data_IF_985288699928
#
_entry.id   IF_985288699928
#
_cell.length_a   1.000
_cell.length_b   1.000
_cell.length_c   1.000
_cell.angle_alpha   90.00
_cell.angle_beta   90.00
_cell.angle_gamma   90.00
#
_symmetry.space_group_name_H-M   'P 1'
#
loop_
_entity.id
_entity.type
_entity.pdbx_description
1 polymer ?
#
# COMPACT_ATOMS: atom_id res chain seq x y z
N UNK A 1 19.59 6.10 9.59
CA UNK A 1 20.23 7.45 10.06
C UNK A 1 19.11 8.02 10.74
N UNK A 2 17.82 8.32 9.97
CA UNK A 2 16.86 8.83 10.71
C UNK A 2 16.12 8.43 11.82
N UNK A 3 15.61 6.61 12.01
CA UNK A 3 15.53 6.62 13.38
C UNK A 3 16.28 6.53 14.49
N UNK A 4 17.54 6.19 14.01
CA UNK A 4 18.43 6.12 15.31
C UNK A 4 18.65 7.76 15.66
N UNK A 5 18.35 8.53 14.95
CA UNK A 5 18.79 9.79 14.91
C UNK A 5 17.58 11.10 15.77
N UNK A 6 16.38 9.90 15.96
CA UNK A 6 15.45 10.21 16.26
C UNK A 6 14.39 11.20 15.41
N UNK A 7 14.56 11.19 13.74
CA UNK A 7 14.08 11.79 12.71
C UNK A 7 12.86 10.80 12.65
N UNK A 8 12.12 11.42 11.67
CA UNK A 8 10.74 10.79 11.20
C UNK A 8 11.12 9.13 10.73
N UNK A 9 9.92 8.42 10.86
CA UNK A 9 9.63 6.98 10.89
C UNK A 9 9.45 6.80 9.36
N UNK A 10 9.74 5.36 8.91
CA UNK A 10 8.69 4.86 7.65
C UNK A 10 7.39 5.16 7.18
N UNK A 11 6.39 4.92 8.04
CA UNK A 11 5.04 4.67 7.73
C UNK A 11 4.58 4.21 6.95
N UNK A 12 5.06 3.75 5.88
CA UNK A 12 4.61 2.98 5.14
C UNK A 12 4.31 1.70 4.35
N UNK A 13 4.38 1.04 5.36
CA UNK A 13 4.41 -0.38 5.30
C UNK A 13 3.23 -0.81 5.30
N UNK A 14 2.59 -1.73 4.32
CA UNK A 14 1.30 -2.37 5.03
C UNK A 14 1.82 -3.67 6.05
N UNK A 15 1.10 -3.88 6.54
CA UNK A 15 1.09 -4.88 7.74
C UNK A 15 2.02 -6.21 7.41
N UNK A 16 1.32 -6.82 5.76
CA UNK A 16 2.06 -7.91 5.58
C UNK A 16 3.47 -7.40 4.89
N UNK A 17 3.92 -6.69 4.54
CA UNK A 17 5.44 -5.85 3.94
C UNK A 17 6.05 -6.16 5.72
N UNK A 18 5.37 -5.42 6.66
CA UNK A 18 6.50 -5.60 7.77
C UNK A 18 6.47 -7.20 8.52
N UNK A 19 5.14 -7.82 8.54
CA UNK A 19 5.71 -9.31 8.72
C UNK A 19 6.69 -10.15 7.74
N UNK A 20 6.42 -9.21 6.22
CA UNK A 20 7.64 -10.03 5.45
C UNK A 20 8.86 -9.69 5.64
N UNK A 21 9.41 -8.75 6.39
CA UNK A 21 10.90 -7.60 7.10
C UNK A 21 11.22 -8.58 8.58
N UNK A 22 10.33 -8.54 8.91
CA UNK A 22 10.56 -9.73 10.46
C UNK A 22 10.69 -11.10 10.29
N UNK A 23 9.59 -11.72 9.54
CA UNK A 23 9.82 -13.40 9.51
C UNK A 23 10.19 -14.05 7.85
N UNK A 24 10.66 -12.84 7.61
CA UNK A 24 10.65 -13.10 6.12
C UNK A 24 9.37 -13.50 5.06
N UNK A 25 9.95 -13.32 3.42
CA UNK A 25 8.47 -13.51 3.01
C UNK A 25 8.07 -14.67 2.86
N UNK A 26 8.23 -15.84 2.88
CA UNK A 26 7.85 -17.26 2.97
C UNK A 26 6.71 -17.22 4.18
N UNK A 27 6.93 -16.73 4.92
CA UNK A 27 6.13 -16.78 6.78
C UNK A 27 4.96 -15.82 6.19
N UNK A 28 4.89 -14.76 5.44
CA UNK A 28 3.83 -13.77 5.14
C UNK A 28 2.32 -14.66 4.65
N UNK A 29 1.26 -14.57 5.16
CA UNK A 29 0.20 -14.66 4.58
C UNK A 29 -0.58 -13.25 3.86
N UNK A 30 -1.10 -13.75 2.68
CA UNK A 30 -1.40 -12.76 1.77
C UNK A 30 -3.20 -12.76 1.38
N UNK A 31 -3.56 -11.87 1.42
CA UNK A 31 -5.11 -11.47 1.45
C UNK A 31 -5.24 -11.30 -0.47
N UNK A 32 -5.89 -11.93 -1.27
CA UNK A 32 -6.35 -11.50 -2.62
C UNK A 32 -6.73 -9.88 -2.45
N UNK A 33 -8.25 -9.51 -1.43
CA UNK A 33 -7.68 -8.33 -1.13
C UNK A 33 -6.98 -7.13 -1.16
N UNK A 34 -5.52 -7.44 -0.88
CA UNK A 34 -4.46 -6.56 -0.62
C UNK A 34 -3.92 -6.48 -2.38
N UNK A 35 -4.51 -7.42 -2.93
CA UNK A 35 -4.06 -6.78 -4.75
C UNK A 35 -4.82 -5.43 -5.12
N UNK A 36 -3.72 -4.79 -5.17
CA UNK A 36 -4.27 -3.22 -5.71
C UNK A 36 -4.75 -3.52 -7.24
N UNK A 37 -4.02 -4.11 -8.23
CA UNK A 37 -4.65 -4.31 -9.61
C UNK A 37 -6.21 -4.65 -9.22
N UNK A 38 -6.74 -3.99 -9.78
CA UNK A 38 -8.45 -4.23 -9.78
C UNK A 38 -8.61 -5.52 -10.82
N UNK A 39 -7.74 -5.60 -12.33
CA UNK A 39 -8.37 -6.37 -12.95
C UNK A 39 -7.46 -8.06 -12.77
N UNK A 40 -6.49 -8.17 -12.22
CA UNK A 40 -5.47 -9.71 -11.48
C UNK A 40 -6.88 -9.91 -10.55
N UNK A 41 -7.02 -8.83 -8.96
CA UNK A 41 -7.75 -9.52 -8.13
C UNK A 41 -9.51 -9.78 -8.37
N UNK A 42 -9.86 -9.40 -9.31
CA UNK A 42 -11.01 -9.82 -10.05
C UNK A 42 -10.67 -11.25 -10.85
N UNK A 43 -9.57 -11.63 -11.29
CA UNK A 43 -9.53 -13.21 -11.92
C UNK A 43 -9.18 -13.56 -10.96
N UNK A 44 -8.43 -13.36 -9.90
CA UNK A 44 -7.71 -14.41 -8.32
C UNK A 44 -9.34 -14.70 -7.72
N UNK A 45 -10.28 -13.71 -7.58
CA UNK A 45 -11.21 -14.14 -7.06
C UNK A 45 -12.27 -14.42 -8.12
N UNK A 46 -12.11 -14.63 -8.96
CA UNK A 46 -13.17 -15.58 -10.21
C UNK A 46 -12.69 -16.95 -9.79
N UNK A 47 -10.95 -17.00 -9.60
CA UNK A 47 -10.55 -18.37 -9.80
C UNK A 47 -10.92 -19.19 -8.63
N UNK A 48 -10.81 -17.99 -7.45
CA UNK A 48 -11.29 -19.13 -5.98
C UNK A 48 -12.40 -19.35 -5.94
N UNK A 49 -13.38 -18.56 -6.75
CA UNK A 49 -14.99 -19.16 -6.80
C UNK A 49 -14.86 -19.91 -7.46
N UNK A 50 -14.54 -20.53 -8.11
CA UNK A 50 -14.81 -21.98 -9.49
C UNK A 50 -15.13 -22.90 -8.35
N UNK A 51 -16.53 -23.47 -9.08
CA UNK A 51 -16.79 -25.07 -8.28
C UNK A 51 -16.26 -26.27 -9.11
N UNK A 52 -15.90 -26.33 -10.32
CA UNK A 52 -15.62 -27.04 -11.49
C UNK A 52 -13.94 -27.13 -11.50
N UNK A 53 -13.44 -28.05 -12.03
CA UNK A 53 -12.14 -27.62 -12.64
C UNK A 53 -12.15 -27.68 -13.90
N UNK A 54 -13.21 -27.55 -15.15
CA UNK A 54 -13.59 -26.96 -16.29
C UNK A 54 -13.52 -25.52 -15.92
N UNK A 55 -14.24 -24.81 -15.31
CA UNK A 55 -14.54 -23.51 -15.04
C UNK A 55 -13.23 -23.02 -14.79
N UNK A 56 -12.51 -23.36 -13.87
CA UNK A 56 -10.86 -22.75 -13.86
C UNK A 56 -10.13 -22.88 -14.92
N UNK A 57 -10.11 -23.89 -15.60
CA UNK A 57 -9.44 -23.93 -16.74
C UNK A 57 -10.07 -22.67 -18.13
N UNK A 58 -10.92 -22.71 -18.08
CA UNK A 58 -11.86 -21.24 -19.03
C UNK A 58 -10.97 -19.84 -18.17
N UNK A 59 -11.27 -19.75 -16.73
CA UNK A 59 -10.63 -18.68 -16.07
C UNK A 59 -9.26 -18.55 -16.54
N UNK A 60 -8.07 -19.53 -16.41
CA UNK A 60 -6.62 -19.60 -16.86
C UNK A 60 -6.36 -19.36 -17.88
N UNK A 61 -7.27 -19.60 -19.02
CA UNK A 61 -7.15 -19.23 -20.88
C UNK A 61 -7.27 -17.81 -21.02
N UNK A 62 -7.98 -16.67 -20.12
CA UNK A 62 -7.90 -15.22 -19.93
C UNK A 62 -6.55 -14.73 -20.34
N UNK A 63 -6.16 -13.79 -21.30
CA UNK A 63 -4.76 -13.91 -22.04
C UNK A 63 -4.12 -12.78 -21.22
N UNK A 64 -4.65 -11.86 -20.58
CA UNK A 64 -3.99 -11.13 -19.32
C UNK A 64 -3.74 -11.49 -18.16
N UNK A 65 -4.85 -12.55 -17.64
CA UNK A 65 -4.42 -13.32 -16.54
C UNK A 65 -3.05 -14.55 -16.51
N UNK A 66 -3.17 -15.00 -17.90
CA UNK A 66 -2.47 -16.15 -18.30
C UNK A 66 -1.13 -15.53 -18.40
N UNK A 67 -0.41 -14.09 -18.47
CA UNK A 67 0.82 -13.60 -18.63
C UNK A 67 1.32 -13.44 -17.58
N UNK A 68 0.60 -13.09 -16.12
CA UNK A 68 0.61 -12.94 -14.75
C UNK A 68 0.80 -13.96 -14.35
N UNK A 69 0.59 -15.29 -14.57
CA UNK A 69 0.41 -16.73 -13.62
C UNK A 69 1.75 -17.38 -14.45
N UNK A 70 1.88 -16.73 -15.97
CA UNK A 70 3.71 -17.08 -16.02
C UNK A 70 4.33 -16.36 -15.67
N UNK A 71 4.58 -15.06 -15.54
CA UNK A 71 5.70 -14.13 -14.34
C UNK A 71 5.53 -14.73 -12.99
N UNK A 72 4.62 -15.33 -12.39
CA UNK A 72 4.49 -15.58 -11.30
C UNK A 72 5.38 -17.54 -11.09
N UNK A 73 5.80 -18.03 -12.25
CA UNK A 73 5.45 -19.11 -12.58
C UNK A 73 4.36 -20.34 -11.75
N UNK A 74 3.19 -19.76 -11.62
CA UNK A 74 2.63 -20.59 -11.45
C UNK A 74 1.58 -21.61 -12.27
N UNK A 75 1.67 -21.22 -13.64
CA UNK A 75 0.72 -21.28 -14.33
C UNK A 75 0.94 -23.29 -14.36
N UNK A 76 -0.13 -23.82 -13.86
CA UNK A 76 0.16 -25.47 -13.64
C UNK A 76 -0.53 -25.94 -14.61
N UNK A 77 -1.24 -27.30 -14.96
CA UNK A 77 -2.24 -27.86 -14.96
C UNK A 77 -3.01 -28.66 -13.74
N UNK A 78 -4.21 -27.57 -13.75
CA UNK A 78 -5.38 -27.69 -12.93
C UNK A 78 -6.38 -29.09 -12.62
N UNK A 79 -5.92 -30.14 -11.78
CA UNK A 79 -6.50 -31.55 -11.81
C UNK A 79 -8.04 -31.60 -9.89
N UNK A 80 -7.60 -30.55 -9.28
CA UNK A 80 -8.18 -30.45 -8.23
C UNK A 80 -8.44 -29.37 -8.26
N UNK A 81 -9.47 -28.99 -7.44
CA UNK A 81 -10.35 -27.78 -6.33
C UNK A 81 -8.59 -26.76 -5.77
N UNK A 82 -8.45 -28.10 -5.10
CA UNK A 82 -6.80 -27.45 -4.13
C UNK A 82 -5.78 -27.05 -5.21
N UNK A 83 -5.77 -27.97 -6.20
CA UNK A 83 -4.74 -26.92 -7.35
C UNK A 83 -5.37 -25.48 -7.67
N UNK A 84 -6.47 -24.66 -7.64
CA UNK A 84 -7.13 -23.94 -8.22
C UNK A 84 -6.52 -22.63 -7.04
N UNK A 85 -6.89 -23.37 -5.85
CA UNK A 85 -6.44 -22.48 -4.77
C UNK A 85 -4.99 -21.91 -4.42
N UNK A 86 -4.19 -22.81 -4.60
CA UNK A 86 -2.73 -23.08 -4.57
C UNK A 86 -2.84 -21.78 -5.82
N UNK A 87 -2.56 -22.08 -6.87
CA UNK A 87 -2.43 -21.03 -7.95
C UNK A 87 -2.85 -19.68 -7.59
N UNK A 88 -4.18 -19.63 -7.09
CA UNK A 88 -4.59 -18.26 -6.59
C UNK A 88 -3.88 -17.47 -5.72
N UNK A 89 -3.54 -17.92 -4.60
CA UNK A 89 -2.35 -17.68 -3.11
C UNK A 89 -0.96 -17.45 -3.43
N UNK A 90 -0.56 -18.62 -4.60
CA UNK A 90 0.50 -18.34 -4.93
C UNK A 90 0.98 -17.31 -5.86
N UNK A 91 -0.13 -17.43 -6.68
CA UNK A 91 -0.06 -15.58 -8.01
C UNK A 91 -0.42 -14.60 -7.03
N UNK A 92 -0.84 -14.37 -6.20
CA UNK A 92 -1.74 -12.97 -5.08
C UNK A 92 -0.19 -12.80 -4.67
N UNK A 93 0.34 -13.89 -3.63
CA UNK A 93 1.50 -14.17 -2.68
C UNK A 93 3.23 -13.32 -3.89
N UNK A 94 3.39 -13.90 -5.02
CA UNK A 94 4.13 -13.70 -5.96
C UNK A 94 4.17 -12.11 -6.30
N UNK A 95 2.74 -11.27 -6.39
CA UNK A 95 2.35 -10.24 -7.08
C UNK A 95 2.78 -9.26 -5.94
N UNK A 96 2.53 -9.41 -4.90
CA UNK A 96 2.50 -8.88 -3.49
C UNK A 96 3.26 -8.74 -2.86
N UNK A 97 4.24 -9.75 -2.68
CA UNK A 97 5.85 -9.68 -1.94
C UNK A 97 7.00 -10.40 -3.19
N UNK A 98 6.59 -11.33 -3.73
CA UNK A 98 7.64 -11.97 -4.62
C UNK A 98 8.03 -10.60 -5.15
N UNK A 99 7.48 -9.55 -5.98
CA UNK A 99 8.09 -8.92 -6.87
C UNK A 99 9.38 -7.57 -6.03
N UNK A 100 9.22 -7.58 -4.73
CA UNK A 100 9.76 -6.97 -3.98
C UNK A 100 10.59 -7.56 -2.86
N UNK A 101 11.16 -9.18 -3.19
CA UNK A 101 11.81 -9.39 -2.15
C UNK A 101 13.02 -8.94 -2.28
N UNK A 102 13.74 -8.81 -3.52
CA UNK A 102 15.13 -8.17 -3.73
C UNK A 102 15.44 -6.55 -3.15
N UNK A 103 14.27 -6.01 -3.20
CA UNK A 103 14.08 -4.50 -2.68
C UNK A 103 14.36 -4.82 -0.83
N UNK A 104 13.17 -5.50 -0.50
CA UNK A 104 13.45 -5.85 0.66
C UNK A 104 14.70 -6.63 1.37
N UNK A 105 15.11 -7.16 0.26
CA UNK A 105 16.42 -7.84 1.70
C UNK A 105 18.00 -6.69 1.42
N UNK A 106 17.81 -5.89 0.39
CA UNK A 106 18.39 -4.39 0.38
C UNK A 106 18.18 -3.36 0.98
N UNK A 107 16.84 -3.11 1.80
CA UNK A 107 16.70 -2.74 2.93
C UNK A 107 17.36 -3.21 3.72
N UNK A 108 16.83 -4.39 4.81
CA UNK A 108 17.53 -5.78 5.47
C UNK A 108 19.19 -5.35 5.58
N UNK A 109 19.46 -5.13 4.56
CA UNK A 109 21.28 -4.64 4.73
C UNK A 109 21.32 -3.47 4.98
N UNK A 110 20.63 -2.79 4.28
CA UNK A 110 20.75 -0.93 5.01
C UNK A 110 20.13 -1.02 6.33
N UNK A 111 19.03 -1.40 6.65
CA UNK A 111 18.72 -1.47 8.37
C UNK A 111 20.01 -2.20 9.23
N UNK A 112 20.81 -2.91 8.81
CA UNK A 112 21.62 -3.72 9.46
C UNK A 112 23.06 -2.88 9.80
N UNK A 113 23.31 -1.82 8.64
CA UNK A 113 24.41 -1.47 8.99
C UNK A 113 24.34 -0.58 10.16
N UNK A 114 23.34 -0.01 10.61
CA UNK A 114 23.13 0.81 12.42
C UNK A 114 22.22 -0.35 13.16
N UNK A 115 22.70 -1.39 12.80
CA UNK A 115 21.91 -2.40 13.65
C UNK A 115 20.26 -2.57 14.41
N UNK A 116 19.39 -1.18 13.26
CA UNK A 116 18.26 -0.92 13.67
C UNK A 116 17.37 -2.51 12.86
N UNK A 117 17.89 -3.12 12.12
CA UNK A 117 17.77 -4.60 11.77
C UNK A 117 17.52 -5.35 13.13
N UNK A 118 18.59 -5.50 13.90
CA UNK A 118 18.48 -6.43 14.70
C UNK A 118 17.38 -6.19 16.09
N UNK A 119 17.09 -4.97 16.39
CA UNK A 119 16.41 -4.12 17.27
C UNK A 119 15.55 -4.37 16.43
N UNK A 120 14.79 -4.35 15.39
CA UNK A 120 12.90 -4.85 14.99
C UNK A 120 13.57 -6.54 15.41
N UNK A 121 14.14 -7.13 14.94
CA UNK A 121 14.04 -8.64 15.37
C UNK A 121 13.53 -9.14 16.83
N UNK A 122 14.51 -8.15 18.01
CA UNK A 122 14.28 -8.24 19.22
C UNK A 122 12.84 -7.85 19.45
N UNK A 123 12.35 -6.90 19.13
CA UNK A 123 11.03 -6.16 19.43
C UNK A 123 10.06 -6.04 18.43
N UNK A 124 9.66 -6.87 17.89
CA UNK A 124 9.09 -6.26 16.66
C UNK A 124 7.84 -5.37 16.43
N UNK A 125 6.79 -5.67 17.95
CA UNK A 125 5.75 -5.37 17.65
C UNK A 125 5.93 -3.86 18.13
N UNK A 126 7.14 -3.16 19.03
CA UNK A 126 7.52 -2.01 18.92
C UNK A 126 7.91 -1.25 18.28
N UNK A 127 8.24 -1.96 16.91
CA UNK A 127 9.10 -0.88 15.93
C UNK A 127 7.93 -0.74 15.40
N UNK A 128 6.67 -1.92 14.54
CA UNK A 128 5.86 -1.68 14.24
C UNK A 128 5.33 -0.62 13.74
N UNK A 129 4.77 0.28 14.32
CA UNK A 129 4.39 1.61 14.16
C UNK A 129 5.42 2.71 13.53
N UNK A 130 7.00 2.50 13.61
CA UNK A 130 7.98 3.28 12.82
C UNK A 130 7.66 2.92 11.53
N UNK A 131 7.58 1.51 11.38
CA UNK A 131 7.52 0.87 10.16
C UNK A 131 5.93 0.73 8.96
N UNK A 132 4.95 0.65 9.97
CA UNK A 132 4.17 0.45 9.45
C UNK A 132 2.83 1.84 9.37
N UNK A 133 1.96 1.83 8.17
CA UNK A 133 1.68 3.31 8.06
C UNK A 133 0.37 3.13 9.78
N UNK A 134 0.03 4.34 9.95
CA UNK A 134 -0.76 4.81 10.99
C UNK A 134 -1.44 5.55 10.44
N UNK A 135 -3.05 5.17 10.42
CA UNK A 135 -4.11 6.28 10.17
C UNK A 135 -4.08 7.40 10.70
N UNK A 136 -3.61 8.76 10.16
CA UNK A 136 -3.76 9.72 11.03
C UNK A 136 -4.77 10.84 9.94
N UNK A 137 -5.09 11.06 10.93
CA UNK A 137 -6.84 11.96 10.72
C UNK A 137 -6.31 12.92 10.11
N UNK A 138 -7.04 13.47 8.95
CA UNK A 138 -6.36 15.19 8.08
C UNK A 138 -7.27 15.88 8.82
N UNK A 139 -6.87 16.92 9.56
CA UNK A 139 -7.30 17.99 10.37
C UNK A 139 -7.45 18.96 9.46
N UNK A 140 -7.82 20.05 9.56
CA UNK A 140 -7.78 21.52 8.76
C UNK A 140 -6.04 22.11 8.79
N UNK A 141 -5.91 21.95 9.91
CA UNK A 141 -4.33 22.77 10.36
C UNK A 141 -3.28 21.77 9.45
N UNK A 142 -3.42 20.76 9.26
CA UNK A 142 -2.68 19.65 8.69
C UNK A 142 -2.58 19.93 7.02
N UNK A 143 -3.89 20.15 6.63
CA UNK A 143 -4.15 20.09 5.21
C UNK A 143 -4.00 21.69 4.56
N UNK A 144 -4.07 23.09 5.48
CA UNK A 144 -3.94 24.35 5.75
C UNK A 144 -2.60 24.65 5.54
N UNK A 145 -1.76 23.63 6.25
CA UNK A 145 -0.45 23.97 5.73
C UNK A 145 0.36 23.45 4.43
N UNK A 146 -0.22 22.92 3.49
CA UNK A 146 0.50 22.53 2.24
C UNK A 146 0.05 23.77 1.38
N UNK A 147 -0.38 24.50 1.56
CA UNK A 147 -0.60 25.95 1.12
C UNK A 147 0.00 27.01 1.72
N UNK A 148 0.39 26.74 2.62
CA UNK A 148 0.92 28.24 3.73
C UNK A 148 2.36 28.20 2.72
N UNK A 149 3.32 27.19 2.17
CA UNK A 149 4.46 27.83 1.43
C UNK A 149 4.06 27.97 -0.79
N UNK A 150 2.80 28.33 -0.62
CA UNK A 150 2.84 28.30 -2.33
C UNK A 150 3.32 29.64 -2.43
N UNK A 151 4.18 29.38 -3.83
CA UNK A 151 4.48 31.07 -4.46
C UNK A 151 3.53 31.61 -4.80
N UNK A 152 3.35 33.04 -4.18
CA UNK A 152 2.03 33.77 -4.23
C UNK A 152 2.64 35.04 -5.65
N UNK A 153 1.90 35.20 -6.25
CA UNK A 153 1.88 36.69 -6.34
C UNK A 153 2.25 37.98 -5.86
N UNK A 154 2.75 39.19 -6.34
CA UNK A 154 3.28 40.03 -5.65
C UNK A 154 2.42 40.98 -5.23
N UNK A 155 2.55 41.19 -3.74
CA UNK A 155 2.02 42.11 -2.54
C UNK A 155 1.48 43.56 -3.38
N UNK A 156 -0.02 43.55 -3.25
CA UNK A 156 -0.59 44.70 -4.08
C UNK A 156 -1.51 44.15 -5.01
N UNK A 157 -0.61 43.23 -6.08
CA UNK A 157 -1.29 42.98 -7.59
C UNK A 157 -2.58 42.44 -7.23
N UNK A 158 -3.13 43.02 -8.36
CA UNK A 158 -4.73 42.24 -8.22
C UNK A 158 -5.03 40.30 -8.34
N UNK A 159 -3.32 40.32 -8.56
CA UNK A 159 -4.10 38.72 -8.42
C UNK A 159 -3.59 37.78 -6.91
N UNK A 160 -2.48 38.83 -6.25
CA UNK A 160 -2.69 38.51 -4.91
C UNK A 160 -3.61 38.88 -4.33
N UNK A 161 -4.82 39.55 -4.57
CA UNK A 161 -6.20 39.74 -4.11
C UNK A 161 -7.01 39.13 -3.76
N UNK A 162 -6.65 38.24 -5.24
CA UNK A 162 -7.85 37.02 -5.43
C UNK A 162 -7.33 36.25 -4.96
N UNK A 163 -6.01 35.65 -4.78
CA UNK A 163 -5.30 34.84 -4.06
C UNK A 163 -5.71 34.65 -2.92
N UNK A 164 -5.23 35.51 -1.94
CA UNK A 164 -6.33 36.04 -0.71
C UNK A 164 -7.44 35.27 -0.26
N UNK A 165 -8.14 35.68 -1.17
CA UNK A 165 -9.79 35.54 -1.65
C UNK A 165 -9.74 33.82 -1.66
N UNK A 166 -9.46 33.01 -2.51
CA UNK A 166 -9.30 32.25 -2.64
C UNK A 166 -8.74 31.22 -1.34
N UNK A 167 -8.09 31.48 -0.70
CA UNK A 167 -7.18 31.15 0.27
C UNK A 167 -8.22 30.85 1.80
N UNK A 168 -8.86 32.05 1.92
CA UNK A 168 -9.70 32.21 2.76
C UNK A 168 -10.78 31.21 2.53
N UNK A 169 -11.38 31.63 1.44
CA UNK A 169 -12.31 30.59 1.17
C UNK A 169 -12.32 29.09 1.40
N UNK A 170 -10.75 28.46 0.77
CA UNK A 170 -10.82 27.45 0.97
C UNK A 170 -10.65 27.03 2.54
N UNK A 171 -9.83 27.90 3.37
CA UNK A 171 -9.79 27.27 4.91
C UNK A 171 -11.14 27.70 5.76
N UNK A 172 -12.06 28.14 5.19
CA UNK A 172 -13.22 28.01 5.48
C UNK A 172 -14.27 26.89 5.44
N UNK A 173 -13.73 26.68 4.10
CA UNK A 173 -14.63 25.07 3.56
C UNK A 173 -13.79 24.10 4.47
N UNK A 174 -12.97 24.12 4.86
CA UNK A 174 -11.77 23.11 5.16
C UNK A 174 -12.40 22.97 6.26
N UNK A 175 -12.97 24.17 7.10
CA UNK A 175 -13.22 24.36 8.60
C UNK A 175 -14.63 23.66 8.87
N UNK A 176 -15.43 23.90 8.07
CA UNK A 176 -16.72 23.82 7.76
C UNK A 176 -17.06 22.20 7.50
N UNK A 177 -15.90 21.66 6.61
CA UNK A 177 -16.20 19.95 6.62
C UNK A 177 -15.76 19.67 7.64
N UNK A 178 -14.51 20.40 8.78
CA UNK A 178 -14.14 19.75 9.36
C UNK A 178 -15.17 19.56 11.01
N UNK A 179 -16.05 20.28 11.02
CA UNK A 179 -17.13 20.84 11.71
C UNK A 179 -18.24 20.67 11.48
N UNK A 180 -18.61 19.13 10.10
CA UNK A 180 -19.54 19.03 9.91
C UNK A 180 -20.86 19.94 10.03
N UNK A 181 -20.32 21.18 9.44
CA UNK A 181 -21.66 22.24 8.92
C UNK A 181 -21.59 22.28 7.42
N UNK A 182 -20.89 21.46 6.63
CA UNK A 182 -21.36 21.37 5.66
C UNK A 182 -22.63 20.99 4.79
N UNK A 183 -23.73 21.78 4.37
CA UNK A 183 -25.35 20.92 3.66
C UNK A 183 -24.55 20.10 2.91
N UNK A 184 -25.18 18.97 2.94
CA UNK A 184 -24.82 17.42 1.80
C UNK A 184 -25.84 17.87 0.60
N UNK A 185 -24.96 18.33 -0.47
CA UNK A 185 -25.21 18.54 -2.01
C UNK A 185 -25.83 17.53 -2.58
#
# INVERSE_FOLDING_TARGET
>A
MSLVHGGPAIRCFSPGLYHSLVHGVRSASVDISDVYDPDLRNYLLALINCQSVPDAQTCLTQPSFQTVLDLAGTLKQVKSLDDIQMIANESARWFLLGRVCSSLERLKDGLNVLGVLGAVFENPDIFRPAFCYVPQPLTVDLLSSLFTNTTRSELGSNAHAKESLILSFWNDYLQDVEEHTVDEF
#
